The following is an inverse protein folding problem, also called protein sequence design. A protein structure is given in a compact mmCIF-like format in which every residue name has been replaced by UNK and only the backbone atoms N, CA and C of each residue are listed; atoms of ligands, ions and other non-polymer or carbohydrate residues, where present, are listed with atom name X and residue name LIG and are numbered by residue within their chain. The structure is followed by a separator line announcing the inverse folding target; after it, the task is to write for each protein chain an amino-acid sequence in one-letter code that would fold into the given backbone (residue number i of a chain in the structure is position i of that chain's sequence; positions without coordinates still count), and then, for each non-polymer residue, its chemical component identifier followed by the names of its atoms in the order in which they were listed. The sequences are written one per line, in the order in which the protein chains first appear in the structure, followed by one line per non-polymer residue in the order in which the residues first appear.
data_IF_185890331515
#
_entry.id   IF_185890331515
#
_cell.length_a   1.000
_cell.length_b   1.000
_cell.length_c   1.000
_cell.angle_alpha   90.00
_cell.angle_beta   90.00
_cell.angle_gamma   90.00
#
_symmetry.space_group_name_H-M   'P 1'
#
loop_
_entity.id
_entity.type
_entity.pdbx_description
1 polymer ?
#
# COMPACT_ATOMS: atom_id res chain seq x y z
N UNK A 1 17.45 -4.88 -17.89
CA UNK A 1 16.04 -5.31 -18.42
C UNK A 1 16.27 -6.36 -19.24
N UNK A 2 17.72 -7.54 -19.25
CA UNK A 2 17.67 -8.19 -19.73
C UNK A 2 18.04 -9.21 -19.10
N UNK A 3 18.61 -9.04 -17.45
CA UNK A 3 18.69 -9.95 -16.43
C UNK A 3 17.71 -10.79 -15.78
N UNK A 4 16.71 -10.62 -15.52
CA UNK A 4 15.40 -11.24 -15.29
C UNK A 4 14.70 -11.69 -15.88
N UNK A 5 14.42 -11.74 -17.31
CA UNK A 5 13.86 -12.81 -18.01
C UNK A 5 14.14 -13.94 -17.98
N UNK A 6 15.63 -14.30 -17.78
CA UNK A 6 16.21 -15.59 -17.73
C UNK A 6 16.09 -16.79 -16.82
N UNK A 7 15.36 -16.10 -16.15
CA UNK A 7 14.76 -17.21 -14.93
C UNK A 7 13.38 -18.10 -14.99
N UNK A 8 12.96 -17.61 -16.07
CA UNK A 8 11.40 -18.34 -16.67
C UNK A 8 11.56 -19.30 -17.62
N UNK A 9 12.80 -19.51 -18.10
CA UNK A 9 13.09 -20.73 -18.91
C UNK A 9 14.62 -21.68 -19.23
N UNK A 10 14.64 -21.81 -17.29
CA UNK A 10 15.88 -22.54 -17.19
C UNK A 10 15.09 -23.93 -15.53
N UNK A 11 13.89 -23.65 -15.58
CA UNK A 11 12.95 -24.45 -14.23
C UNK A 11 11.75 -25.58 -15.20
N UNK A 12 12.36 -26.26 -16.50
CA UNK A 12 10.95 -26.79 -16.89
C UNK A 12 12.57 -27.80 -17.17
N UNK A 13 12.89 -29.01 -16.81
CA UNK A 13 13.65 -30.23 -17.30
C UNK A 13 14.52 -30.34 -15.76
N UNK A 14 14.34 -31.10 -14.60
CA UNK A 14 14.89 -32.49 -14.58
C UNK A 14 13.60 -32.62 -13.30
N UNK A 15 13.49 -34.18 -13.27
CA UNK A 15 12.81 -35.00 -12.54
C UNK A 15 13.23 -35.28 -11.46
N UNK A 16 12.26 -35.25 -10.09
CA UNK A 16 12.18 -36.65 -9.45
C UNK A 16 13.21 -36.82 -8.60
N UNK A 17 13.18 -36.59 -6.93
CA UNK A 17 13.13 -37.03 -5.78
C UNK A 17 13.40 -36.49 -4.87
N UNK A 18 12.63 -36.51 -3.78
CA UNK A 18 12.41 -35.99 -2.07
C UNK A 18 11.06 -35.63 -1.69
N UNK A 19 10.81 -37.19 -1.67
CA UNK A 19 9.03 -36.99 -0.62
C UNK A 19 9.84 -35.88 0.69
N UNK A 20 8.56 -35.03 0.99
CA UNK A 20 8.53 -34.49 1.96
C UNK A 20 6.85 -34.20 2.69
N UNK A 21 6.39 -34.92 3.63
CA UNK A 21 4.84 -35.11 3.29
C UNK A 21 5.10 -34.15 4.39
N UNK A 22 3.77 -33.36 3.06
CA UNK A 22 3.21 -31.91 4.15
C UNK A 22 2.19 -32.08 4.52
N UNK A 23 1.69 -32.25 5.28
CA UNK A 23 0.33 -32.79 6.10
C UNK A 23 0.56 -31.64 7.47
N UNK A 24 -0.01 -30.60 7.85
CA UNK A 24 -1.64 -30.14 7.83
C UNK A 24 -1.83 -28.53 8.10
N UNK A 25 -2.84 -28.54 7.72
CA UNK A 25 -3.73 -27.47 7.77
C UNK A 25 -3.54 -26.25 8.87
N UNK A 26 -3.43 -25.45 9.13
CA UNK A 26 -3.72 -24.72 10.10
C UNK A 26 -4.29 -23.32 9.32
N UNK A 27 -5.33 -22.94 8.93
CA UNK A 27 -6.34 -21.70 8.36
C UNK A 27 -5.53 -20.80 8.94
N UNK A 28 -4.78 -19.33 8.58
CA UNK A 28 -4.78 -18.41 8.65
C UNK A 28 -6.25 -17.75 9.28
N UNK A 29 -6.69 -17.47 10.49
CA UNK A 29 -7.71 -16.77 10.67
C UNK A 29 -7.51 -15.33 10.83
N UNK A 30 -7.95 -14.80 9.76
CA UNK A 30 -8.02 -13.29 9.69
C UNK A 30 -8.71 -12.47 10.50
N UNK A 31 -8.97 -12.22 11.97
CA UNK A 31 -10.20 -11.96 12.67
C UNK A 31 -10.23 -12.07 14.03
N UNK A 32 -9.32 -10.99 15.00
CA UNK A 32 -9.26 -10.12 15.60
C UNK A 32 -8.77 -9.27 15.88
N UNK A 33 -9.40 -8.07 15.22
CA UNK A 33 -9.45 -6.54 16.15
C UNK A 33 -11.06 -6.43 15.56
N UNK A 34 -11.30 -6.07 16.90
CA UNK A 34 -13.11 -5.81 17.35
C UNK A 34 -13.01 -4.54 16.32
N UNK A 35 -14.20 -4.98 15.60
CA UNK A 35 -14.68 -3.85 14.57
C UNK A 35 -16.12 -3.31 15.58
N UNK A 36 -15.59 -2.16 16.86
CA UNK A 36 -16.80 -1.75 17.70
C UNK A 36 -16.72 -0.49 17.13
N UNK A 37 -16.86 0.52 16.67
CA UNK A 37 -17.01 1.93 16.57
C UNK A 37 -17.01 2.25 15.17
N UNK A 38 -17.78 2.29 14.79
CA UNK A 38 -18.95 3.52 13.52
C UNK A 38 -20.31 3.09 13.53
N UNK A 39 -20.87 3.10 14.97
CA UNK A 39 -22.18 3.86 14.62
C UNK A 39 -22.63 4.71 15.66
N UNK A 40 -22.22 6.07 15.12
CA UNK A 40 -22.92 7.16 15.89
C UNK A 40 -22.35 8.38 15.04
N UNK A 41 -22.95 9.08 14.02
CA UNK A 41 -22.68 10.48 13.76
C UNK A 41 -23.18 10.30 12.46
N UNK A 42 -25.23 9.53 11.61
CA UNK A 42 -25.59 10.21 10.59
C UNK A 42 -26.52 10.88 10.96
N UNK A 43 -26.89 11.15 12.63
CA UNK A 43 -28.24 11.70 12.60
C UNK A 43 -28.22 13.03 13.18
N UNK A 44 -27.77 14.16 12.65
CA UNK A 44 -28.21 15.45 12.96
C UNK A 44 -28.42 16.32 12.06
N UNK A 45 -29.19 15.94 10.69
CA UNK A 45 -28.90 17.29 9.68
C UNK A 45 -30.55 17.11 8.99
N UNK A 46 -31.83 17.12 9.54
CA UNK A 46 -32.89 17.43 8.77
C UNK A 46 -33.87 18.02 9.77
N UNK A 47 -34.26 19.18 9.68
CA UNK A 47 -35.34 19.77 9.89
C UNK A 47 -35.84 21.52 9.76
N UNK A 48 -36.70 21.82 9.37
CA UNK A 48 -37.05 23.14 9.04
C UNK A 48 -36.34 23.85 7.43
N UNK A 49 -37.61 23.67 7.09
CA UNK A 49 -37.86 24.79 5.59
C UNK A 49 -39.04 25.08 5.50
N UNK A 50 -39.16 26.47 5.79
CA UNK A 50 -40.04 27.50 5.28
C UNK A 50 -39.77 28.93 5.11
N UNK A 51 -40.15 29.14 3.88
CA UNK A 51 -40.15 30.43 2.76
C UNK A 51 -39.99 31.92 3.40
N UNK A 52 -38.99 32.58 2.37
CA UNK A 52 -39.54 33.75 1.84
C UNK A 52 -38.70 34.39 1.10
N UNK A 53 -39.12 35.09 -0.13
CA UNK A 53 -38.24 35.40 -1.63
C UNK A 53 -37.42 36.40 -1.36
N UNK A 54 -36.25 36.33 -2.45
CA UNK A 54 -36.17 37.67 -3.48
C UNK A 54 -35.22 38.46 -2.82
N UNK A 55 -34.08 39.12 -3.59
CA UNK A 55 -33.21 39.01 -4.76
C UNK A 55 -31.79 39.21 -4.60
N UNK A 56 -31.34 38.92 -5.98
CA UNK A 56 -29.22 39.27 -6.18
C UNK A 56 -28.40 39.44 -5.30
N UNK A 57 -27.61 38.31 -5.61
CA UNK A 57 -26.52 38.47 -6.00
C UNK A 57 -25.42 37.57 -6.34
N UNK A 58 -24.94 37.30 -7.46
CA UNK A 58 -24.06 36.04 -8.51
C UNK A 58 -22.90 36.17 -7.41
N UNK A 59 -23.13 34.83 -6.39
CA UNK A 59 -22.01 34.40 -6.00
C UNK A 59 -21.71 32.79 -6.39
N UNK A 60 -20.37 33.24 -7.03
CA UNK A 60 -19.15 31.71 -7.93
C UNK A 60 -19.38 31.08 -6.86
N UNK A 61 -20.07 29.97 -6.74
CA UNK A 61 -19.94 28.51 -5.60
C UNK A 61 -18.94 28.14 -5.69
N UNK A 62 -17.17 28.69 -5.53
CA UNK A 62 -16.66 27.55 -4.70
C UNK A 62 -16.93 26.75 -3.84
N UNK A 63 -17.70 25.73 -4.39
CA UNK A 63 -17.33 23.91 -3.52
C UNK A 63 -15.23 24.01 -3.59
N UNK A 64 -15.98 23.61 -1.79
CA UNK A 64 -14.73 23.08 -1.26
C UNK A 64 -13.93 21.99 -2.00
N UNK A 65 -13.01 22.14 -2.82
CA UNK A 65 -12.28 21.38 -3.88
C UNK A 65 -12.13 20.71 -2.76
N UNK A 66 -12.34 19.61 -2.29
CA UNK A 66 -12.11 17.92 -1.70
C UNK A 66 -10.35 17.53 -1.94
N UNK A 67 -9.73 17.94 -0.94
CA UNK A 67 -8.16 17.36 -1.66
C UNK A 67 -7.86 16.24 -2.62
N UNK A 68 -7.43 16.34 -3.45
CA UNK A 68 -7.19 14.89 -4.47
C UNK A 68 -6.43 13.87 -3.57
N UNK A 69 -7.06 12.54 -3.65
CA UNK A 69 -6.58 11.55 -2.94
C UNK A 69 -5.25 10.95 -4.04
N UNK A 70 -4.24 10.71 -3.43
CA UNK A 70 -2.81 9.66 -4.22
C UNK A 70 -2.25 8.66 -3.89
N UNK A 71 -3.06 7.71 -2.74
CA UNK A 71 -2.47 7.08 -1.83
C UNK A 71 -3.46 5.90 -2.14
N UNK A 72 -3.13 4.84 -2.28
CA UNK A 72 -3.64 3.44 -2.50
C UNK A 72 -3.08 2.29 -1.64
N UNK A 73 -3.80 1.64 -1.10
CA UNK A 73 -3.11 0.20 -0.21
C UNK A 73 -4.10 -1.45 -1.42
N UNK A 74 -3.03 -1.58 -1.79
CA UNK A 74 -2.85 -2.73 -2.38
C UNK A 74 -2.98 -3.69 -1.34
N UNK A 75 -3.71 -5.10 -1.23
CA UNK A 75 -3.75 -5.85 -0.48
C UNK A 75 -4.04 -7.35 -1.18
N UNK A 76 -4.26 -8.54 -0.49
CA UNK A 76 -3.82 -10.21 -1.00
C UNK A 76 -2.69 -9.93 -1.66
N UNK A 77 -1.41 -9.42 -1.38
CA UNK A 77 0.00 -9.56 -1.62
C UNK A 77 0.24 -10.84 -1.65
N UNK A 78 1.06 -11.38 -2.10
CA UNK A 78 1.93 -12.78 -1.85
C UNK A 78 3.05 -12.71 -0.77
N UNK A 79 2.88 -13.30 0.74
CA UNK A 79 3.72 -12.87 1.55
C UNK A 79 5.22 -13.00 1.74
N UNK A 80 5.73 -13.87 0.33
CA UNK A 80 6.86 -14.21 -0.01
C UNK A 80 7.58 -13.11 -1.01
N UNK A 81 6.69 -11.74 -1.50
CA UNK A 81 7.24 -10.87 -2.02
C UNK A 81 8.07 -10.21 -1.14
N UNK A 82 9.48 -9.54 -1.60
CA UNK A 82 10.24 -8.78 -1.02
C UNK A 82 9.85 -6.95 -1.79
N UNK A 83 10.33 -6.28 -1.04
CA UNK A 83 9.60 -4.50 -1.68
C UNK A 83 10.59 -4.51 -2.87
N UNK A 84 11.63 -5.22 -3.24
CA UNK A 84 11.94 -5.36 -4.61
C UNK A 84 11.05 -6.14 -5.39
N UNK A 85 10.82 -7.27 -5.21
CA UNK A 85 9.60 -7.64 -6.21
C UNK A 85 8.54 -6.82 -6.45
N UNK A 86 8.02 -6.14 -5.31
CA UNK A 86 7.02 -5.62 -5.30
C UNK A 86 6.98 -4.54 -6.36
N UNK A 87 7.68 -3.29 -6.64
CA UNK A 87 8.70 -2.49 -7.05
C UNK A 87 8.79 -2.84 -8.42
N UNK A 88 10.01 -3.86 -8.88
CA UNK A 88 9.40 -4.59 -10.22
C UNK A 88 8.33 -5.04 -10.57
N UNK A 89 7.36 -5.19 -9.85
CA UNK A 89 6.28 -5.38 -10.39
C UNK A 89 5.42 -4.02 -10.83
N UNK A 90 5.33 -2.92 -10.05
CA UNK A 90 5.10 -2.03 -10.08
C UNK A 90 5.72 -1.36 -11.86
N UNK A 91 6.81 -1.35 -11.62
CA UNK A 91 7.75 -0.75 -13.21
C UNK A 91 7.30 -1.71 -14.31
N UNK A 92 7.47 -2.97 -13.89
CA UNK A 92 6.87 -3.75 -15.46
C UNK A 92 5.41 -3.46 -15.93
N UNK A 93 4.34 -3.08 -14.85
CA UNK A 93 2.84 -2.62 -15.23
C UNK A 93 3.18 -1.22 -16.09
N UNK A 94 4.07 -0.29 -15.85
CA UNK A 94 4.11 0.82 -16.47
C UNK A 94 3.94 1.74 -15.18
N UNK A 95 4.28 1.18 -14.04
CA UNK A 95 4.21 2.50 -13.01
C UNK A 95 5.60 3.42 -12.95
N UNK A 96 7.01 2.85 -12.88
CA UNK A 96 7.76 3.71 -12.82
C UNK A 96 8.31 4.99 -12.84
N UNK A 97 8.52 5.69 -12.20
CA UNK A 97 8.78 6.93 -11.53
C UNK A 97 6.97 7.65 -11.56
N UNK A 98 5.33 6.74 -11.44
CA UNK A 98 4.90 7.46 -11.52
C UNK A 98 3.95 7.39 -10.10
N UNK A 99 4.94 7.45 -8.82
CA UNK A 99 4.97 6.62 -7.46
C UNK A 99 6.12 7.97 -6.77
N UNK A 100 5.51 8.01 -5.67
CA UNK A 100 6.83 8.88 -4.73
C UNK A 100 7.06 8.44 -3.44
N UNK A 101 5.95 7.21 -3.00
CA UNK A 101 5.95 6.43 -1.90
C UNK A 101 5.38 4.94 -1.95
N UNK A 102 6.04 4.26 -1.11
CA UNK A 102 5.98 2.65 -1.20
C UNK A 102 6.80 2.68 -0.25
N UNK A 103 5.51 1.51 0.67
CA UNK A 103 6.00 1.07 1.73
C UNK A 103 5.07 -0.60 1.79
N UNK A 104 5.94 -2.10 2.08
CA UNK A 104 5.37 -3.07 1.99
C UNK A 104 5.86 -3.20 3.56
N UNK A 105 4.99 -3.36 4.62
CA UNK A 105 5.06 -3.89 6.12
C UNK A 105 5.50 -5.71 6.18
N UNK A 106 6.34 -5.91 6.45
CA UNK A 106 6.70 -7.13 6.94
C UNK A 106 7.03 -7.59 8.73
N UNK A 107 6.40 -9.18 8.70
CA UNK A 107 6.81 -9.57 9.79
C UNK A 107 8.12 -10.05 10.16
N UNK A 108 9.14 -9.33 11.16
CA UNK A 108 10.39 -9.26 11.16
C UNK A 108 10.78 -11.12 11.02
N UNK A 109 9.74 -11.66 12.54
CA UNK A 109 10.34 -12.94 12.76
C UNK A 109 9.85 -13.92 11.66
N UNK A 110 8.62 -13.95 11.09
CA UNK A 110 8.15 -14.59 10.07
C UNK A 110 8.84 -14.46 8.58
N UNK A 111 9.61 -13.51 8.03
CA UNK A 111 10.21 -12.75 6.88
C UNK A 111 9.54 -13.21 5.43
N UNK A 112 7.95 -12.40 6.18
CA UNK A 112 6.77 -12.38 5.44
C UNK A 112 6.01 -10.93 5.26
N UNK A 113 5.90 -10.48 4.42
CA UNK A 113 4.64 -9.31 4.38
C UNK A 113 3.33 -9.33 4.63
N UNK A 114 2.91 -8.31 5.11
CA UNK A 114 1.65 -8.81 6.27
C UNK A 114 0.66 -8.91 5.12
N UNK A 115 0.52 -9.29 3.59
CA UNK A 115 -0.13 -9.18 2.67
C UNK A 115 -1.07 -7.80 2.11
N UNK A 116 -0.53 -6.79 2.33
CA UNK A 116 -0.66 -5.28 2.05
C UNK A 116 0.43 -4.15 1.88
N UNK A 117 0.18 -3.45 1.05
CA UNK A 117 1.17 -2.25 0.66
C UNK A 117 0.50 -0.92 0.42
N UNK A 118 1.21 0.12 0.97
CA UNK A 118 1.12 1.34 0.79
C UNK A 118 1.35 2.09 -0.28
N UNK A 119 0.90 2.93 -1.43
CA UNK A 119 1.91 3.34 -2.69
C UNK A 119 1.17 4.36 -2.76
N UNK A 120 1.68 5.63 -2.76
CA UNK A 120 1.29 7.22 -2.72
C UNK A 120 1.66 7.28 -4.27
N UNK A 121 1.09 7.90 -5.60
CA UNK A 121 1.12 8.50 -6.98
C UNK A 121 1.58 9.50 -6.97
N UNK A 122 1.87 10.04 -7.65
CA UNK A 122 2.42 11.54 -8.11
C UNK A 122 1.29 12.62 -8.92
N UNK A 123 0.09 11.47 -9.10
CA UNK A 123 -1.14 12.55 -9.36
C UNK A 123 -2.13 11.63 -10.02
N UNK A 124 -3.85 12.19 -9.67
CA UNK A 124 -4.72 11.41 -9.72
C UNK A 124 -4.64 10.50 -11.23
N UNK A 125 -4.08 10.87 -12.58
CA UNK A 125 -4.19 9.86 -13.24
C UNK A 125 -3.70 8.52 -13.21
N UNK A 126 -2.21 8.58 -12.54
CA UNK A 126 -1.51 7.52 -12.17
C UNK A 126 -2.18 6.51 -11.36
N UNK A 127 -3.02 7.32 -10.30
CA UNK A 127 -4.48 6.13 -9.18
C UNK A 127 -5.39 5.60 -10.26
N UNK A 128 -5.66 6.42 -11.25
CA UNK A 128 -7.01 5.33 -11.83
C UNK A 128 -6.18 4.15 -12.67
N UNK A 129 -4.83 4.71 -13.55
CA UNK A 129 -4.33 3.56 -14.20
C UNK A 129 -3.92 2.78 -12.99
N UNK A 130 -3.54 2.96 -12.18
CA UNK A 130 -2.79 1.87 -11.12
C UNK A 130 -4.15 0.79 -10.53
N UNK A 131 -5.60 1.84 -10.22
CA UNK A 131 -6.27 1.19 -10.30
C UNK A 131 -7.11 0.02 -11.29
N UNK A 132 -6.90 0.42 -12.15
CA UNK A 132 -7.27 -0.11 -13.05
C UNK A 132 -6.47 -1.68 -13.80
N UNK A 133 -5.09 -1.15 -13.34
CA UNK A 133 -4.63 -2.57 -13.68
C UNK A 133 -4.60 -3.48 -12.26
N UNK A 134 -4.95 -3.16 -11.01
CA UNK A 134 -4.16 -3.85 -9.73
C UNK A 134 -5.24 -4.34 -9.74
N UNK A 135 -7.00 -3.76 -9.65
CA UNK A 135 -8.01 -4.51 -9.02
C UNK A 135 -8.48 -5.45 -9.53
N UNK A 136 -8.28 -6.49 -9.01
CA UNK A 136 -8.03 -7.86 -9.40
C UNK A 136 -6.85 -8.40 -10.54
N UNK A 137 -5.89 -7.64 -10.16
CA UNK A 137 -4.75 -8.40 -10.90
C UNK A 137 -4.20 -9.65 -9.58
N UNK A 138 -3.99 -10.85 -10.87
CA UNK A 138 -3.33 -12.05 -10.31
C UNK A 138 -2.04 -12.62 -10.81
N UNK A 139 -1.48 -12.08 -11.82
CA UNK A 139 -0.26 -12.24 -12.68
C UNK A 139 0.93 -11.84 -11.90
N UNK A 140 0.84 -12.60 -10.33
CA UNK A 140 2.01 -12.25 -9.60
C UNK A 140 3.58 -13.28 -10.36
N UNK A 141 4.68 -13.23 -10.10
CA UNK A 141 5.75 -13.15 -10.12
C UNK A 141 5.90 -14.86 -9.50
N UNK A 142 5.36 -15.28 -8.49
CA UNK A 142 5.22 -16.73 -7.63
C UNK A 142 3.84 -17.35 -7.85
N UNK A 143 4.23 -18.36 -7.63
CA UNK A 143 2.95 -19.58 -8.10
C UNK A 143 2.11 -19.13 -6.82
N UNK A 144 0.76 -18.38 -6.55
CA UNK A 144 -0.37 -18.39 -6.05
C UNK A 144 -1.76 -17.91 -6.42
N UNK A 145 -2.70 -18.24 -6.09
CA UNK A 145 -4.40 -18.42 -6.50
C UNK A 145 -4.71 -16.22 -5.65
N UNK A 146 -3.72 -16.03 -5.10
CA UNK A 146 -4.23 -14.74 -4.44
C UNK A 146 -4.33 -13.53 -5.83
N UNK A 147 -5.71 -12.30 -5.39
CA UNK A 147 -6.03 -11.87 -6.36
C UNK A 147 -6.35 -10.82 -5.45
N UNK A 148 -5.22 -9.46 -5.94
CA UNK A 148 -5.08 -7.80 -5.46
C UNK A 148 -6.52 -7.42 -5.47
N UNK A 149 -6.78 -6.38 -4.41
CA UNK A 149 -7.61 -5.81 -4.30
C UNK A 149 -6.97 -4.63 -3.92
N UNK A 150 -7.45 -3.54 -5.01
CA UNK A 150 -7.24 -1.88 -4.65
C UNK A 150 -8.04 -1.26 -3.50
N UNK A 151 -7.85 -0.59 -2.26
CA UNK A 151 -8.38 0.52 -1.61
C UNK A 151 -7.79 1.64 -1.72
N UNK A 152 -8.75 2.75 -1.23
CA UNK A 152 -8.04 3.80 -0.57
C UNK A 152 -6.92 3.69 0.51
N UNK A 153 -5.83 4.69 1.07
CA UNK A 153 -5.32 4.19 2.49
C UNK A 153 -6.37 5.16 2.75
N UNK A 154 -6.24 4.79 4.25
CA UNK A 154 -6.64 5.27 5.21
C UNK A 154 -6.30 4.96 6.71
N UNK A 155 -5.81 5.56 7.59
CA UNK A 155 -6.38 7.29 8.02
C UNK A 155 -5.35 8.36 6.84
N UNK A 156 -4.13 7.90 6.13
CA UNK A 156 -3.26 8.42 5.75
C UNK A 156 -3.52 8.70 4.34
N UNK A 157 -3.45 9.94 4.01
CA UNK A 157 -3.23 10.29 2.49
C UNK A 157 -2.48 11.30 1.94
N UNK A 158 -2.04 10.92 0.91
CA UNK A 158 -1.08 12.06 0.14
C UNK A 158 0.43 11.59 0.59
N UNK A 159 1.25 11.80 0.00
CA UNK A 159 2.80 11.92 0.15
C UNK A 159 3.50 12.28 1.70
N UNK A 160 3.15 13.72 1.83
CA UNK A 160 3.60 14.66 3.33
C UNK A 160 2.79 13.73 3.82
N UNK A 161 1.63 12.94 4.37
CA UNK A 161 1.19 12.35 5.27
C UNK A 161 1.92 11.27 6.06
N UNK A 162 2.20 10.28 4.75
CA UNK A 162 2.77 9.10 5.23
C UNK A 162 4.40 9.32 5.14
N UNK A 163 5.01 10.34 4.35
CA UNK A 163 6.77 10.84 4.89
C UNK A 163 6.61 11.26 7.06
N UNK A 164 5.74 11.81 7.28
CA UNK A 164 5.23 12.13 8.43
C UNK A 164 4.94 11.38 9.51
N UNK A 165 3.99 9.84 9.25
CA UNK A 165 3.47 8.94 10.33
C UNK A 165 5.13 8.11 9.64
N UNK A 166 6.11 8.30 8.84
CA UNK A 166 6.92 6.91 9.01
C UNK A 166 7.91 7.50 9.66
N UNK A 167 8.47 8.61 8.65
CA UNK A 167 9.74 9.71 9.68
C UNK A 167 10.39 9.01 11.20
N UNK A 168 9.02 9.52 12.07
CA UNK A 168 9.25 8.95 13.46
C UNK A 168 9.14 7.42 14.05
N UNK A 169 8.93 6.75 12.83
CA UNK A 169 8.41 5.39 13.29
C UNK A 169 9.30 4.25 13.75
N UNK A 170 9.63 2.90 14.94
CA UNK A 170 10.48 2.37 14.96
C UNK A 170 10.87 1.68 13.27
N UNK A 171 9.73 1.26 12.60
CA UNK A 171 10.49 0.88 11.45
C UNK A 171 11.47 1.73 10.83
N UNK A 172 11.55 2.77 11.12
CA UNK A 172 12.97 3.60 10.75
C UNK A 172 14.00 3.77 11.35
N UNK A 173 14.14 2.89 12.71
CA UNK A 173 14.98 2.87 13.14
C UNK A 173 15.83 2.27 12.60
N UNK A 174 17.42 2.92 13.30
CA UNK A 174 19.02 2.26 12.71
C UNK A 174 18.83 -0.05 12.35
N UNK A 175 18.75 -0.01 13.43
CA UNK A 175 18.58 -1.84 13.84
C UNK A 175 17.31 -2.68 12.56
N UNK A 176 16.67 -2.04 11.96
CA UNK A 176 15.70 -2.26 11.02
C UNK A 176 16.73 -2.19 9.90
N UNK A 177 17.02 -3.37 9.14
CA UNK A 177 17.58 -3.68 7.68
C UNK A 177 16.31 -2.66 6.51
N UNK A 178 17.50 -2.13 5.44
CA UNK A 178 16.72 -0.98 4.73
C UNK A 178 15.07 -2.31 3.62
N UNK A 179 15.41 -3.10 3.65
CA UNK A 179 14.58 -3.78 2.92
C UNK A 179 13.37 -3.65 3.16
N UNK A 180 13.13 -3.69 4.53
CA UNK A 180 11.83 -3.71 5.53
C UNK A 180 11.22 -1.87 5.70
N UNK A 181 12.17 -0.82 5.38
CA UNK A 181 11.71 0.18 5.23
C UNK A 181 10.84 0.99 4.50
N UNK A 182 9.56 1.67 4.31
CA UNK A 182 9.21 2.49 3.84
C UNK A 182 10.18 3.11 2.73
N UNK A 183 10.23 3.44 1.30
CA UNK A 183 10.76 4.24 0.56
C UNK A 183 10.36 5.35 -0.22
N UNK A 184 10.87 6.42 -0.66
CA UNK A 184 10.40 7.73 -1.10
C UNK A 184 11.19 7.88 -2.55
N UNK A 185 10.58 8.33 -3.80
CA UNK A 185 11.29 8.84 -4.80
C UNK A 185 11.03 9.78 -4.93
N UNK A 186 11.82 10.26 -5.89
CA UNK A 186 11.63 11.57 -6.85
C UNK A 186 12.11 11.35 -8.32
N UNK A 187 10.92 11.83 -9.24
CA UNK A 187 11.51 11.04 -11.01
C UNK A 187 11.71 9.54 -11.26
N UNK A 188 11.18 8.77 -10.51
CA UNK A 188 11.78 7.09 -10.40
C UNK A 188 12.79 7.18 -9.65
N UNK A 189 13.69 8.00 -9.26
CA UNK A 189 14.68 7.84 -8.39
C UNK A 189 14.76 7.93 -7.07
N UNK A 190 15.11 6.43 -6.35
CA UNK A 190 15.24 6.31 -4.39
C UNK A 190 15.47 7.62 -3.72
N UNK A 191 15.10 8.21 -3.23
CA UNK A 191 15.54 8.96 -2.84
C UNK A 191 15.99 9.06 -1.04
N UNK A 192 16.57 9.71 0.02
CA UNK A 192 16.81 9.14 1.64
C UNK A 192 15.62 9.54 2.03
N UNK A 193 14.98 8.99 3.07
CA UNK A 193 13.85 9.64 3.76
C UNK A 193 14.59 10.88 4.32
N UNK A 194 13.12 11.75 4.71
CA UNK A 194 13.38 12.74 5.50
C UNK A 194 14.01 12.72 6.98
N UNK A 195 15.07 13.17 7.59
CA UNK A 195 15.59 13.11 9.11
C UNK A 195 14.47 12.99 10.21
N UNK A 196 14.40 12.17 10.72
CA UNK A 196 13.44 12.11 11.77
C UNK A 196 13.00 13.50 12.77
N UNK A 197 11.97 13.40 13.21
CA UNK A 197 11.88 14.74 13.86
C UNK A 197 12.21 14.33 15.82
N UNK A 198 12.15 13.40 15.78
CA UNK A 198 12.14 12.70 17.28
C UNK A 198 12.57 11.20 17.65
N UNK A 199 13.45 11.01 18.38
CA UNK A 199 14.05 10.21 18.58
C UNK A 199 13.99 8.51 18.33
N UNK A 200 13.82 7.89 17.18
CA UNK A 200 13.37 7.10 16.84
C UNK A 200 13.63 5.93 18.05
N UNK A 201 12.53 4.62 18.59
CA UNK A 201 12.85 4.18 19.37
C UNK A 201 13.19 2.73 18.58
N UNK A 202 14.00 1.65 19.02
CA UNK A 202 13.87 0.48 18.71
C UNK A 202 12.56 -0.11 18.33
N UNK A 203 11.87 -0.79 17.42
CA UNK A 203 11.30 -2.13 17.31
C UNK A 203 11.04 -2.85 18.78
N UNK A 204 10.00 -2.83 19.36
CA UNK A 204 9.81 -3.73 20.36
C UNK A 204 9.42 -4.73 20.02
N UNK A 205 10.07 -5.90 20.48
CA UNK A 205 9.52 -7.77 20.03
C UNK A 205 7.90 -7.78 19.54
N UNK A 206 7.58 -8.10 17.93
CA UNK A 206 6.46 -7.98 17.66
C UNK A 206 5.73 -7.04 16.73
N UNK A 207 6.53 -6.61 15.69
CA UNK A 207 6.37 -5.58 14.51
C UNK A 207 5.83 -6.96 13.05
#
# INVERSE_FOLDING_TARGET
MQRYRRLRRAMTDSVFLGAFNFNEEETYEAGRFSNERVKAQEEAASTASTAAATPEASRDSTKPTTPVRTTVMLRNIPNNYSREMFLAMLDEQGFAGRYDFVYLPCDFYRQANLGYAFVNLVDAAAVDALWSVFDGFSAWSLPTAKVCQVSWSGPHQGFKAHVERYRNSPVMHRSVPDEYKPVIFKNGARKNFPRPTKKVKAPTAGL
#
